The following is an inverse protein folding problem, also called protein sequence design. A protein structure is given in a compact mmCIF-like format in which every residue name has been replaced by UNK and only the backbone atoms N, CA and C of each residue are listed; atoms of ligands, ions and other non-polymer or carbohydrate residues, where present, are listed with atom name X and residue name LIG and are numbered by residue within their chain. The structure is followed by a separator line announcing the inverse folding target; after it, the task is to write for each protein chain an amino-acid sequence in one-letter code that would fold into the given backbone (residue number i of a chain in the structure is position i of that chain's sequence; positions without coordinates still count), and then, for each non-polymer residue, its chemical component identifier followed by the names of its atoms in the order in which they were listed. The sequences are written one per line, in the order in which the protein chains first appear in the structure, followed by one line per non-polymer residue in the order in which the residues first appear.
data_IF_302698907076
#
_entry.id   IF_302698907076
#
_cell.length_a   1.000
_cell.length_b   1.000
_cell.length_c   1.000
_cell.angle_alpha   90.00
_cell.angle_beta   90.00
_cell.angle_gamma   90.00
#
_symmetry.space_group_name_H-M   'P 1'
#
loop_
_entity.id
_entity.type
_entity.pdbx_description
1 polymer ?
#
# COMPACT_ATOMS: atom_id res chain seq x y z
N UNK A 1 -22.80 10.86 13.11
CA UNK A 1 -21.87 9.99 13.27
C UNK A 1 -22.03 9.78 11.59
N UNK A 2 -21.00 9.93 10.82
CA UNK A 2 -21.38 8.74 9.54
C UNK A 2 -20.00 7.30 9.55
N UNK A 3 -20.03 6.24 10.10
CA UNK A 3 -19.04 5.59 10.12
C UNK A 3 -18.73 5.04 8.61
N UNK A 4 -17.38 4.99 7.98
CA UNK A 4 -16.34 4.97 7.31
C UNK A 4 -15.68 3.82 7.78
N UNK A 5 -15.12 2.81 6.72
CA UNK A 5 -14.40 2.12 7.18
C UNK A 5 -12.93 2.73 6.90
N UNK A 6 -11.86 2.12 7.81
CA UNK A 6 -10.25 2.53 8.34
C UNK A 6 -9.75 2.45 6.81
N UNK A 7 -8.93 3.73 6.30
CA UNK A 7 -8.12 3.43 5.23
C UNK A 7 -7.16 2.19 5.18
N UNK A 8 -6.69 1.43 5.90
CA UNK A 8 -6.59 -0.01 5.67
C UNK A 8 -7.19 -1.02 5.28
N UNK A 9 -8.40 -0.47 5.70
CA UNK A 9 -9.63 -1.79 5.62
C UNK A 9 -10.07 -1.41 4.30
N UNK A 10 -9.78 0.13 3.81
CA UNK A 10 -10.36 0.53 2.39
C UNK A 10 -9.46 -0.20 1.27
N UNK A 11 -8.21 -0.11 1.84
CA UNK A 11 -7.22 -0.64 0.87
C UNK A 11 -6.70 -2.16 0.57
N UNK A 12 -7.51 -2.78 2.01
CA UNK A 12 -7.48 -4.38 1.76
C UNK A 12 -8.89 -4.78 0.87
N UNK A 13 -9.99 -4.01 1.03
CA UNK A 13 -11.06 -3.93 0.28
C UNK A 13 -11.00 -3.63 -1.34
N UNK A 14 -9.93 -2.71 -1.77
CA UNK A 14 -9.70 -2.39 -2.80
C UNK A 14 -8.26 -3.69 -3.64
N UNK A 15 -7.70 -4.06 -3.08
CA UNK A 15 -6.84 -4.77 -3.36
C UNK A 15 -7.66 -6.49 -3.63
N UNK A 16 -8.69 -6.93 -2.43
CA UNK A 16 -9.60 -7.77 -3.19
C UNK A 16 -10.29 -7.78 -4.24
N UNK A 17 -10.46 -6.49 -4.70
CA UNK A 17 -11.54 -6.08 -5.81
C UNK A 17 -10.64 -6.08 -7.07
N UNK A 18 -9.16 -6.03 -6.56
CA UNK A 18 -8.56 -5.80 -7.60
C UNK A 18 -7.88 -7.30 -7.84
N UNK A 19 -8.00 -8.23 -7.23
CA UNK A 19 -7.61 -9.68 -6.92
C UNK A 19 -8.84 -10.31 -8.27
N UNK A 20 -10.09 -9.94 -7.94
CA UNK A 20 -11.20 -10.51 -8.39
C UNK A 20 -11.59 -10.14 -10.06
N UNK A 21 -11.00 -8.71 -10.59
CA UNK A 21 -11.32 -8.14 -11.77
C UNK A 21 -10.50 -7.18 -12.52
N UNK A 22 -9.41 -7.57 -12.22
CA UNK A 22 -8.47 -6.53 -12.68
C UNK A 22 -7.83 -6.76 -14.37
N UNK A 23 -8.41 -7.58 -14.54
CA UNK A 23 -8.87 -7.64 -16.12
C UNK A 23 -10.17 -6.93 -17.19
N UNK A 24 -11.18 -6.70 -16.01
CA UNK A 24 -12.17 -5.73 -16.53
C UNK A 24 -11.79 -4.48 -16.48
N UNK A 25 -11.12 -4.19 -15.14
CA UNK A 25 -10.75 -2.41 -15.07
C UNK A 25 -9.48 -2.20 -14.03
N UNK A 26 -8.81 -1.14 -14.50
CA UNK A 26 -8.01 -0.18 -14.09
C UNK A 26 -8.35 0.17 -12.69
N UNK A 27 -9.35 0.86 -12.41
CA UNK A 27 -9.86 1.78 -11.49
C UNK A 27 -9.65 0.76 -9.69
N UNK A 28 -9.78 0.16 -9.56
CA UNK A 28 -9.02 -0.36 -8.14
C UNK A 28 -7.60 -0.42 -8.36
N UNK A 29 -6.94 -0.79 -9.08
CA UNK A 29 -5.06 -0.33 -9.04
C UNK A 29 -5.15 1.36 -8.95
N UNK A 30 -6.12 2.12 -9.64
CA UNK A 30 -5.40 3.51 -9.77
C UNK A 30 -6.14 4.03 -8.10
N UNK A 31 -7.23 3.62 -7.39
CA UNK A 31 -8.00 3.67 -6.16
C UNK A 31 -6.91 3.38 -5.01
N UNK A 32 -5.88 2.33 -4.95
CA UNK A 32 -5.21 1.87 -4.10
C UNK A 32 -3.88 2.61 -4.19
N UNK A 33 -3.56 3.01 -5.37
CA UNK A 33 -2.65 4.86 -5.42
C UNK A 33 -2.76 5.45 -4.67
N UNK A 34 -4.19 6.32 -5.39
CA UNK A 34 -4.66 7.11 -4.49
C UNK A 34 -4.66 6.98 -3.11
N UNK A 35 -4.96 5.78 -2.21
CA UNK A 35 -4.97 5.83 -0.43
C UNK A 35 -3.90 6.05 0.04
N UNK A 36 -2.76 5.29 -1.15
CA UNK A 36 -1.64 5.01 -0.58
C UNK A 36 -0.66 6.33 -0.65
N UNK A 37 -0.96 7.59 -1.59
CA UNK A 37 -0.31 8.65 -1.58
C UNK A 37 -0.85 9.19 -0.92
N UNK A 38 -1.89 9.78 -0.50
CA UNK A 38 -2.36 10.34 0.36
C UNK A 38 -2.69 9.50 1.97
N UNK A 39 -1.73 8.86 2.14
CA UNK A 39 -1.44 7.57 3.32
C UNK A 39 -0.93 8.58 4.59
N UNK A 40 0.01 8.85 4.24
CA UNK A 40 0.92 9.62 4.79
C UNK A 40 0.37 10.98 5.34
N UNK A 41 -0.38 12.08 4.80
CA UNK A 41 -1.11 13.34 5.40
C UNK A 41 -1.89 12.75 5.82
N UNK A 42 -2.65 11.66 5.87
CA UNK A 42 -4.12 11.58 6.56
C UNK A 42 -3.57 11.42 7.91
N UNK A 43 -2.65 10.33 8.10
CA UNK A 43 -2.23 9.58 9.35
C UNK A 43 -0.97 11.10 10.52
N UNK A 44 -0.71 11.87 9.46
CA UNK A 44 0.86 12.46 9.99
C UNK A 44 0.54 12.81 11.32
N UNK A 45 -0.68 13.73 11.78
CA UNK A 45 -0.89 14.30 12.54
C UNK A 45 -1.00 13.53 14.07
N UNK A 46 -1.75 12.61 14.00
CA UNK A 46 -1.96 11.51 14.79
C UNK A 46 -0.87 10.57 15.40
N UNK A 47 0.17 9.97 14.21
CA UNK A 47 0.92 9.24 14.49
C UNK A 47 2.07 10.28 14.89
N UNK A 48 2.64 11.32 14.88
CA UNK A 48 3.26 12.25 15.23
C UNK A 48 3.16 12.35 17.02
N UNK A 49 2.00 12.38 17.28
CA UNK A 49 1.65 12.96 18.72
C UNK A 49 1.57 11.31 19.32
N UNK A 50 1.48 10.53 18.69
CA UNK A 50 1.59 9.49 19.52
C UNK A 50 2.85 8.69 19.13
N UNK A 51 3.93 9.04 18.98
CA UNK A 51 4.82 8.72 18.40
C UNK A 51 4.94 7.39 17.25
N UNK A 52 4.35 6.66 16.65
CA UNK A 52 4.11 5.96 15.81
C UNK A 52 4.89 5.38 14.94
N UNK A 53 5.92 4.27 14.93
CA UNK A 53 6.82 4.16 14.06
C UNK A 53 7.72 5.22 13.36
N UNK A 54 8.32 5.90 13.73
CA UNK A 54 9.48 7.31 13.41
C UNK A 54 10.27 6.76 12.76
N UNK A 55 10.52 5.82 12.43
CA UNK A 55 11.54 5.35 11.42
C UNK A 55 11.21 5.82 10.09
N UNK A 56 10.85 6.33 9.73
CA UNK A 56 10.00 6.77 8.40
C UNK A 56 10.56 7.93 8.72
N UNK A 57 10.82 8.63 9.57
CA UNK A 57 11.77 10.43 9.47
C UNK A 57 13.18 9.82 9.08
N UNK A 58 13.73 8.41 9.41
CA UNK A 58 15.08 7.98 9.33
C UNK A 58 15.48 7.77 7.70
N UNK A 59 14.35 7.66 6.87
CA UNK A 59 15.55 7.42 5.48
C UNK A 59 15.35 8.13 4.47
N UNK A 60 16.62 7.67 4.25
CA UNK A 60 17.54 8.36 3.50
C UNK A 60 17.32 9.25 2.44
N UNK A 61 16.11 8.40 1.82
CA UNK A 61 15.48 9.40 0.77
C UNK A 61 13.95 9.26 0.83
N UNK A 62 13.58 10.08 1.76
CA UNK A 62 12.19 10.84 2.26
C UNK A 62 11.03 11.01 1.67
N UNK A 63 10.67 9.76 1.42
CA UNK A 63 8.98 10.39 0.21
C UNK A 63 7.93 9.66 0.88
N UNK A 64 6.96 10.76 0.79
CA UNK A 64 5.72 10.65 1.84
C UNK A 64 4.92 9.32 1.40
N UNK A 65 5.01 9.11 -0.13
CA UNK A 65 4.24 8.18 -0.13
C UNK A 65 5.20 6.58 0.24
N UNK A 66 6.27 6.97 0.35
CA UNK A 66 7.12 5.53 0.75
C UNK A 66 6.86 5.73 2.62
N UNK A 67 7.13 6.55 3.09
CA UNK A 67 6.41 6.79 4.09
C UNK A 67 5.22 6.33 4.44
N UNK A 68 3.47 6.79 3.63
CA UNK A 68 3.17 6.31 4.19
C UNK A 68 2.94 4.88 4.03
N UNK A 69 3.15 4.00 3.00
CA UNK A 69 3.59 2.88 2.96
C UNK A 69 4.10 2.22 4.09
N UNK A 70 4.63 2.43 4.72
CA UNK A 70 5.12 2.02 5.71
C UNK A 70 4.44 1.84 6.94
N UNK A 71 3.55 2.94 7.10
CA UNK A 71 2.64 2.99 8.36
C UNK A 71 1.67 2.06 7.73
N UNK A 72 1.21 2.07 6.27
CA UNK A 72 0.18 1.80 5.70
C UNK A 72 -0.04 -0.08 6.67
N UNK A 73 1.55 -0.64 5.60
CA UNK A 73 1.90 -1.92 6.18
C UNK A 73 1.58 -2.41 7.44
N UNK A 74 2.47 -1.49 8.60
CA UNK A 74 2.12 -2.21 10.13
C UNK A 74 0.38 -1.82 10.37
N UNK A 75 -0.36 -1.08 10.15
CA UNK A 75 -1.73 -1.06 10.27
C UNK A 75 -2.48 -1.76 9.53
N UNK A 76 -1.79 -2.98 8.09
CA UNK A 76 -2.66 -4.07 7.66
C UNK A 76 -2.19 -5.26 8.57
N UNK A 77 -0.79 -5.21 9.12
CA UNK A 77 -0.67 -6.41 9.77
C UNK A 77 -1.26 -6.15 11.57
N UNK A 78 -1.30 -5.01 11.67
CA UNK A 78 -2.26 -5.14 12.86
C UNK A 78 -3.97 -5.76 12.93
N UNK A 79 -4.01 -5.59 11.70
CA UNK A 79 -5.62 -6.47 11.39
C UNK A 79 -6.19 -7.28 10.38
N UNK A 80 -4.81 -8.26 9.98
CA UNK A 80 -4.85 -9.22 9.89
C UNK A 80 -4.30 -10.29 10.91
N UNK A 81 -4.64 -11.68 10.61
CA UNK A 81 -4.19 -12.96 10.49
C UNK A 81 -2.75 -13.75 9.77
N UNK A 82 -1.95 -14.10 10.49
CA UNK A 82 -0.66 -14.47 9.74
C UNK A 82 -0.71 -15.02 8.28
N UNK A 83 -1.88 -15.94 8.43
CA UNK A 83 -2.48 -16.85 7.30
C UNK A 83 -3.08 -15.89 6.33
N UNK A 84 -3.84 -14.73 6.42
CA UNK A 84 -3.92 -13.47 5.59
C UNK A 84 -2.89 -12.40 4.95
N UNK A 85 -1.88 -12.47 5.77
CA UNK A 85 -0.62 -11.65 6.06
C UNK A 85 -0.09 -12.75 4.67
N UNK A 86 0.26 -13.78 5.04
CA UNK A 86 1.14 -14.42 4.26
C UNK A 86 0.25 -14.40 2.45
N UNK A 87 -0.81 -14.47 2.77
CA UNK A 87 -1.89 -14.75 1.03
C UNK A 87 -2.02 -13.02 0.62
N UNK A 88 -1.78 -11.88 1.18
CA UNK A 88 -1.33 -10.60 0.58
C UNK A 88 0.28 -10.05 0.49
N UNK A 89 0.79 -11.03 1.17
CA UNK A 89 2.59 -10.55 0.63
C UNK A 89 2.73 -11.68 -0.89
N UNK A 90 2.36 -13.01 -0.59
CA UNK A 90 2.49 -13.61 -1.93
C UNK A 90 1.84 -13.00 -3.09
N UNK A 91 0.69 -12.27 -3.11
CA UNK A 91 -0.05 -11.80 -4.02
C UNK A 91 0.92 -10.24 -4.64
N UNK A 92 1.35 -9.56 -3.57
CA UNK A 92 2.41 -8.14 -3.52
C UNK A 92 3.83 -8.51 -3.95
N UNK A 93 4.07 -9.93 -3.89
CA UNK A 93 5.28 -10.58 -4.29
C UNK A 93 5.44 -11.51 -5.27
N UNK A 94 4.37 -11.86 -5.82
CA UNK A 94 4.18 -11.65 -7.01
C UNK A 94 4.19 -10.64 -8.42
N UNK A 95 3.21 -9.74 -7.90
CA UNK A 95 3.43 -8.56 -9.10
C UNK A 95 4.73 -8.07 -9.03
N UNK A 96 5.47 -8.01 -7.77
CA UNK A 96 6.66 -7.24 -8.16
C UNK A 96 7.54 -8.08 -8.75
N UNK A 97 7.50 -9.49 -8.80
CA UNK A 97 8.16 -10.35 -9.83
C UNK A 97 8.28 -10.49 -11.45
N UNK A 98 6.51 -9.83 -11.61
CA UNK A 98 6.58 -9.23 -13.15
C UNK A 98 7.24 -8.16 -13.34
N UNK A 99 7.89 -7.47 -12.71
CA UNK A 99 8.31 -6.15 -13.19
C UNK A 99 7.76 -5.30 -13.95
N UNK A 100 7.82 -4.67 -15.03
CA UNK A 100 7.55 -4.14 -16.12
C UNK A 100 5.83 -4.43 -16.65
N UNK A 101 5.68 -6.48 -16.31
CA UNK A 101 4.44 -6.65 -16.87
C UNK A 101 3.76 -7.06 -15.16
N UNK A 102 3.78 -6.55 -14.28
CA UNK A 102 2.95 -6.08 -13.34
C UNK A 102 1.85 -5.43 -13.85
N UNK A 103 0.61 -6.29 -13.76
CA UNK A 103 -0.89 -5.26 -14.24
C UNK A 103 -1.02 -4.19 -12.98
N UNK A 104 -0.48 -4.90 -11.81
CA UNK A 104 -1.16 -3.70 -10.45
C UNK A 104 -0.04 -2.38 -10.63
N UNK A 105 1.02 -2.38 -10.94
CA UNK A 105 1.83 -1.33 -11.10
C UNK A 105 1.52 -0.33 -12.02
N UNK A 106 1.54 -1.29 -13.46
CA UNK A 106 0.47 -0.51 -14.35
C UNK A 106 -0.77 0.07 -13.96
N UNK A 107 -1.99 -0.65 -13.69
CA UNK A 107 -2.74 0.29 -12.64
C UNK A 107 -2.75 1.06 -11.68
N UNK A 108 -1.75 1.14 -11.13
CA UNK A 108 -1.53 2.66 -10.51
C UNK A 108 -0.85 3.94 -10.88
N UNK A 109 0.13 2.99 -12.05
CA UNK A 109 0.51 4.07 -12.47
C UNK A 109 -0.31 5.14 -13.37
N UNK A 110 -1.70 4.72 -14.03
CA UNK A 110 -2.77 5.05 -14.55
C UNK A 110 -3.31 6.06 -14.04
N UNK A 111 -3.22 6.72 -12.46
CA UNK A 111 -3.85 7.39 -11.77
C UNK A 111 -2.94 8.54 -12.22
N UNK A 112 -2.02 8.66 -12.22
CA UNK A 112 -1.39 10.12 -12.62
C UNK A 112 -0.38 9.78 -13.32
N UNK A 113 -0.03 10.20 -14.60
CA UNK A 113 1.25 10.54 -16.02
C UNK A 113 2.61 10.54 -15.00
N UNK A 114 2.48 11.42 -13.72
CA UNK A 114 3.83 12.00 -12.62
C UNK A 114 3.99 10.71 -12.50
N UNK A 115 3.25 9.74 -12.34
CA UNK A 115 3.63 8.42 -11.34
C UNK A 115 4.61 7.58 -11.75
N UNK A 116 5.85 7.22 -11.39
CA UNK A 116 6.92 6.44 -12.08
C UNK A 116 6.92 5.36 -11.56
N UNK A 117 7.17 3.92 -12.67
CA UNK A 117 7.15 2.66 -12.11
C UNK A 117 8.18 2.89 -10.44
N UNK A 118 9.34 3.03 -10.82
CA UNK A 118 9.93 2.92 -9.52
C UNK A 118 9.49 3.36 -8.47
N UNK A 119 9.14 3.96 -8.39
CA UNK A 119 8.15 5.18 -7.31
C UNK A 119 7.06 3.80 -6.99
N UNK A 120 6.10 3.51 -7.53
CA UNK A 120 4.85 2.62 -7.40
C UNK A 120 6.02 1.26 -6.83
N UNK A 121 7.22 0.22 -7.59
CA UNK A 121 7.44 -0.37 -7.11
C UNK A 121 8.44 -0.54 -5.29
N UNK A 122 8.80 0.92 -5.39
CA UNK A 122 9.35 1.25 -3.67
C UNK A 122 8.07 0.90 -2.44
N UNK A 123 7.05 1.73 -3.31
CA UNK A 123 6.19 1.68 -2.33
C UNK A 123 5.57 0.28 -1.73
N UNK A 124 5.07 -0.91 -3.03
CA UNK A 124 4.49 -1.94 -2.67
C UNK A 124 5.92 -2.95 -2.22
N UNK A 125 6.77 -2.77 -2.53
CA UNK A 125 8.02 -3.24 -1.39
C UNK A 125 8.11 -3.01 -0.51
N UNK A 126 7.99 -1.91 -0.09
CA UNK A 126 7.83 -1.34 1.48
C UNK A 126 6.76 -2.35 1.90
N UNK A 127 5.36 -1.93 1.52
CA UNK A 127 4.31 -3.05 2.39
C UNK A 127 4.80 -4.37 1.95
N UNK A 128 4.95 -4.68 0.95
CA UNK A 128 5.31 -6.61 1.21
C UNK A 128 6.56 -6.95 2.07
N UNK A 129 7.29 -6.06 2.21
CA UNK A 129 8.32 -6.57 3.31
C UNK A 129 8.02 -6.31 4.59
N UNK A 130 6.77 -5.15 5.00
CA UNK A 130 6.56 -5.49 6.53
C UNK A 130 5.63 -6.82 6.75
N UNK A 131 4.54 -7.04 5.48
CA UNK A 131 3.84 -8.14 6.08
C UNK A 131 4.47 -9.35 5.86
N UNK A 132 6.03 -9.55 5.22
CA UNK A 132 6.49 -10.68 5.25
C UNK A 132 7.36 -10.82 6.86
N UNK A 133 7.91 -9.90 7.28
CA UNK A 133 8.14 -9.50 8.65
C UNK A 133 7.33 -10.32 9.82
N UNK A 134 5.71 -10.24 9.31
CA UNK A 134 5.10 -10.61 10.51
C UNK A 134 4.68 -11.48 10.10
N UNK A 135 4.85 -12.04 9.79
CA UNK A 135 4.67 -13.98 9.26
C UNK A 135 5.70 -14.42 10.25
#
# INVERSE_FOLDING_TARGET
MIRVVSLPGLFLLKLNAWIERNLETSKDGEDLWYIIENYFDACQEHYTEINYHQEVYDMDDFDLSVAGALWLGYDIVSILTPVQLEYYHNILEHELSLEEESRLIEHMMKQNIAVSYEKVYRVISQISSILCGAI
#
